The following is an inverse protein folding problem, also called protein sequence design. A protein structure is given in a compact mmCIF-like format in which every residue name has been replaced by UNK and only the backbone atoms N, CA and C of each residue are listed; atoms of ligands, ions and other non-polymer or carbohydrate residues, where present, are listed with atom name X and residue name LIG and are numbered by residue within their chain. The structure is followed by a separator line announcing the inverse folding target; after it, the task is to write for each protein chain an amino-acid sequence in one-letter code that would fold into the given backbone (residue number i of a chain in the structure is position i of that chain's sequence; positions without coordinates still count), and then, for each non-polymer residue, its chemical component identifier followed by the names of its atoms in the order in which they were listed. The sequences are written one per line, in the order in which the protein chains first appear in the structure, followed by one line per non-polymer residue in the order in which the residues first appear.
data_IF_974944392401
#
_entry.id   IF_974944392401
#
_cell.length_a   1.000
_cell.length_b   1.000
_cell.length_c   1.000
_cell.angle_alpha   90.00
_cell.angle_beta   90.00
_cell.angle_gamma   90.00
#
_symmetry.space_group_name_H-M   'P 1'
#
loop_
_entity.id
_entity.type
_entity.pdbx_description
1 polymer ?
#
# COMPACT_ATOMS: atom_id res chain seq x y z
N UNK A 1 -6.27 -7.71 -20.74
CA UNK A 1 -6.95 -7.67 -19.68
C UNK A 1 -7.85 -9.10 -19.80
N UNK A 2 -7.73 -10.37 -19.93
CA UNK A 2 -8.55 -11.71 -19.66
C UNK A 2 -7.39 -12.41 -18.99
N UNK A 3 -5.87 -11.89 -19.50
CA UNK A 3 -4.58 -12.63 -19.15
C UNK A 3 -3.92 -12.45 -18.41
N UNK A 4 -4.34 -11.09 -17.42
CA UNK A 4 -4.25 -10.66 -15.86
C UNK A 4 -4.32 -11.04 -15.29
N UNK A 5 -5.30 -11.32 -14.85
CA UNK A 5 -6.65 -11.84 -13.85
C UNK A 5 -5.81 -13.05 -12.99
N UNK A 6 -5.50 -14.21 -13.83
CA UNK A 6 -4.60 -15.43 -13.17
C UNK A 6 -3.20 -15.07 -12.93
N UNK A 7 -2.77 -14.08 -13.38
CA UNK A 7 -1.46 -13.27 -13.03
C UNK A 7 -1.41 -12.81 -11.44
N UNK A 8 -2.60 -11.59 -11.13
CA UNK A 8 -2.61 -10.96 -10.28
C UNK A 8 -3.37 -12.20 -9.17
N UNK A 9 -4.38 -13.05 -9.53
CA UNK A 9 -4.53 -14.19 -8.81
C UNK A 9 -3.67 -14.88 -8.43
N UNK A 10 -3.01 -15.49 -8.96
CA UNK A 10 -1.89 -15.97 -8.42
C UNK A 10 -0.49 -15.42 -7.92
N UNK A 11 -0.37 -14.33 -7.88
CA UNK A 11 0.68 -13.45 -7.20
C UNK A 11 -0.23 -13.08 -5.26
N UNK A 12 -1.55 -12.86 -5.70
CA UNK A 12 -1.83 -12.17 -4.63
C UNK A 12 -2.04 -14.00 -3.62
N UNK A 13 -2.33 -14.81 -4.68
CA UNK A 13 -2.32 -16.28 -3.43
C UNK A 13 -1.04 -16.97 -3.37
N UNK A 14 0.24 -16.08 -3.90
CA UNK A 14 1.42 -16.36 -4.01
C UNK A 14 1.88 -15.45 -2.11
N UNK A 15 1.82 -14.41 -2.37
CA UNK A 15 1.86 -13.71 -0.91
C UNK A 15 0.36 -13.86 0.19
N UNK A 16 -0.34 -14.70 -0.38
CA UNK A 16 -1.30 -15.21 0.60
C UNK A 16 -0.62 -16.64 1.47
N UNK A 17 -0.13 -17.36 0.05
CA UNK A 17 0.39 -18.53 0.36
C UNK A 17 2.16 -18.45 1.38
N UNK A 18 2.28 -17.59 0.91
CA UNK A 18 4.11 -17.25 1.82
C UNK A 18 3.25 -16.73 3.09
N UNK A 19 2.68 -16.28 3.52
CA UNK A 19 2.03 -15.75 4.66
C UNK A 19 0.99 -16.95 5.20
N UNK A 20 0.42 -17.74 4.50
CA UNK A 20 -0.56 -18.87 5.10
C UNK A 20 -0.12 -20.25 4.82
N UNK A 21 1.18 -20.39 4.82
CA UNK A 21 2.25 -21.80 5.18
C UNK A 21 2.10 -22.17 6.80
N UNK A 22 2.29 -20.95 7.37
CA UNK A 22 2.43 -20.77 8.94
C UNK A 22 0.98 -21.23 9.79
N UNK A 23 0.02 -20.72 8.99
CA UNK A 23 -1.22 -20.33 9.36
C UNK A 23 -2.30 -21.73 9.57
N UNK A 24 -1.93 -22.79 8.70
CA UNK A 24 -2.50 -23.80 8.49
C UNK A 24 -2.35 -24.85 8.81
N UNK A 25 -1.11 -25.30 9.53
CA UNK A 25 -0.45 -26.29 10.11
C UNK A 25 -1.36 -27.24 10.88
N UNK A 26 -2.39 -26.63 11.56
CA UNK A 26 -2.82 -26.97 12.98
C UNK A 26 -4.33 -27.10 13.16
N UNK A 27 -5.20 -27.65 11.89
CA UNK A 27 -6.23 -27.73 11.95
C UNK A 27 -6.25 -28.55 10.05
N UNK A 28 -5.97 -30.26 10.89
CA UNK A 28 -6.52 -31.03 9.97
C UNK A 28 -7.04 -32.51 10.84
N UNK A 29 -8.64 -31.68 11.70
CA UNK A 29 -9.30 -32.89 12.32
C UNK A 29 -10.87 -32.58 11.53
N UNK A 30 -11.17 -33.70 10.69
CA UNK A 30 -12.59 -34.18 9.73
C UNK A 30 -12.90 -33.08 9.11
N UNK A 31 -12.55 -34.23 7.91
CA UNK A 31 -13.60 -34.06 6.07
C UNK A 31 -12.74 -34.79 5.38
N UNK A 32 -13.01 -35.86 5.44
CA UNK A 32 -12.93 -36.90 4.42
C UNK A 32 -13.23 -36.65 3.04
N UNK A 33 -13.27 -35.93 1.74
CA UNK A 33 -13.77 -35.75 0.71
C UNK A 33 -13.45 -37.09 0.03
N UNK A 34 -14.07 -38.26 -0.29
CA UNK A 34 -13.22 -39.49 -1.35
C UNK A 34 -13.22 -38.40 -2.79
N UNK A 35 -12.20 -38.96 -3.42
CA UNK A 35 -12.41 -38.84 -4.69
C UNK A 35 -13.02 -40.36 -5.73
N UNK A 36 -13.69 -40.18 -6.35
CA UNK A 36 -14.15 -41.23 -7.39
C UNK A 36 -12.39 -41.16 -8.66
N UNK A 37 -12.90 -42.84 -8.55
CA UNK A 37 -11.98 -43.82 -9.26
C UNK A 37 -12.73 -44.64 -10.08
N UNK A 38 -12.65 -44.34 -11.57
CA UNK A 38 -12.81 -45.22 -12.64
C UNK A 38 -12.78 -46.77 -12.57
N UNK A 39 -12.98 -47.63 -12.77
CA UNK A 39 -13.06 -49.14 -12.45
C UNK A 39 -11.97 -49.56 -13.63
N UNK A 40 -11.41 -50.91 -12.93
CA UNK A 40 -11.90 -52.19 -13.76
C UNK A 40 -11.37 -53.25 -13.29
N UNK A 41 -12.20 -54.34 -12.63
CA UNK A 41 -12.51 -55.53 -13.01
C UNK A 41 -11.86 -56.92 -12.01
N UNK A 42 -12.20 -58.20 -11.48
CA UNK A 42 -11.65 -59.73 -11.18
C UNK A 42 -11.58 -59.12 -9.55
N UNK A 43 -12.14 -60.06 -8.69
CA UNK A 43 -12.97 -61.08 -8.82
C UNK A 43 -11.91 -62.40 -7.36
N UNK A 44 -12.75 -62.49 -6.84
CA UNK A 44 -12.02 -64.34 -5.67
C UNK A 44 -11.53 -63.57 -4.42
N UNK A 45 -12.02 -63.77 -2.98
CA UNK A 45 -12.66 -65.38 -2.55
C UNK A 45 -12.97 -65.88 -1.37
N UNK A 46 -14.60 -65.85 -0.66
CA UNK A 46 -14.79 -66.31 0.52
C UNK A 46 -13.92 -67.55 1.03
N UNK A 47 -14.28 -67.03 2.49
CA UNK A 47 -13.92 -68.21 3.53
C UNK A 47 -13.42 -66.84 5.20
N UNK A 48 -14.08 -68.03 6.03
CA UNK A 48 -15.36 -68.74 6.74
C UNK A 48 -14.95 -68.12 8.30
N UNK A 49 -15.93 -68.81 8.93
CA UNK A 49 -16.16 -68.25 10.58
C UNK A 49 -15.24 -69.38 11.17
N UNK A 50 -14.49 -69.35 12.43
CA UNK A 50 -14.73 -70.40 13.89
C UNK A 50 -14.03 -69.78 14.59
N UNK A 51 -14.48 -69.03 16.05
CA UNK A 51 -14.93 -69.98 16.82
C UNK A 51 -13.84 -69.49 18.13
N UNK A 52 -14.07 -69.54 19.29
CA UNK A 52 -13.66 -69.77 20.79
C UNK A 52 -12.91 -68.92 21.41
N UNK A 53 -12.88 -68.80 22.73
CA UNK A 53 -13.81 -69.17 23.48
C UNK A 53 -13.42 -68.39 25.05
N UNK A 54 -13.95 -68.10 25.84
CA UNK A 54 -13.75 -67.89 27.76
C UNK A 54 -13.61 -66.67 28.09
N UNK A 55 -14.23 -66.09 28.96
CA UNK A 55 -14.53 -65.43 30.46
C UNK A 55 -14.21 -66.13 31.07
N UNK A 56 -14.21 -66.18 32.77
CA UNK A 56 -14.57 -64.81 33.34
C UNK A 56 -13.80 -64.67 34.82
N UNK A 57 -13.85 -63.41 35.01
CA UNK A 57 -14.35 -63.39 36.70
C UNK A 57 -13.51 -63.74 38.06
N UNK A 58 -13.07 -62.69 39.07
CA UNK A 58 -13.27 -62.14 40.07
C UNK A 58 -12.24 -61.29 40.54
N UNK A 59 -12.31 -60.47 42.08
CA UNK A 59 -13.77 -60.49 43.13
C UNK A 59 -13.28 -59.27 43.91
N UNK A 60 -14.71 -58.81 44.43
CA UNK A 60 -14.93 -57.94 45.44
C UNK A 60 -13.42 -57.42 46.91
N UNK A 61 -14.53 -55.84 46.69
CA UNK A 61 -14.86 -55.41 47.95
C UNK A 61 -14.09 -55.14 49.30
N UNK A 62 -14.02 -53.98 50.15
CA UNK A 62 -14.24 -53.73 51.36
C UNK A 62 -13.89 -51.98 51.73
N UNK A 63 -14.94 -51.34 52.16
CA UNK A 63 -14.57 -50.31 53.00
C UNK A 63 -14.26 -50.98 54.34
N UNK A 64 -14.20 -49.95 55.93
CA UNK A 64 -15.36 -48.91 56.34
C UNK A 64 -13.87 -47.98 56.89
N UNK A 65 -15.03 -47.32 58.10
CA UNK A 65 -14.89 -45.54 57.88
C UNK A 65 -14.02 -44.69 59.72
N UNK A 66 -14.21 -43.75 59.64
CA UNK A 66 -14.54 -42.80 60.93
C UNK A 66 -13.99 -41.24 60.39
N UNK A 67 -14.76 -40.38 61.22
CA UNK A 67 -16.31 -39.85 61.82
C UNK A 67 -15.62 -38.54 62.56
N UNK A 68 -16.53 -37.74 62.47
CA UNK A 68 -16.63 -36.39 62.92
C UNK A 68 -17.04 -34.73 62.37
N UNK A 69 -17.95 -34.53 62.03
CA UNK A 69 -19.42 -34.06 62.74
C UNK A 69 -19.06 -33.01 64.19
N UNK A 70 -19.67 -32.08 64.97
CA UNK A 70 -20.47 -30.72 64.36
C UNK A 70 -20.21 -29.85 64.45
N UNK A 71 -20.44 -28.81 64.13
CA UNK A 71 -21.44 -28.05 65.28
C UNK A 71 -21.54 -26.31 64.86
N UNK A 72 -22.84 -26.08 64.25
CA UNK A 72 -23.58 -24.90 64.08
C UNK A 72 -23.63 -24.14 64.95
N UNK A 73 -23.82 -22.67 64.27
CA UNK A 73 -24.51 -21.24 64.86
C UNK A 73 -24.59 -20.89 66.44
N UNK A 74 -24.46 -19.59 66.99
CA UNK A 74 -24.92 -18.50 67.51
C UNK A 74 -24.41 -17.58 68.47
N UNK A 75 -24.47 -16.33 68.25
CA UNK A 75 -25.11 -15.07 69.19
C UNK A 75 -23.94 -15.25 70.50
N UNK A 76 -23.16 -13.51 70.40
CA UNK A 76 -23.89 -12.65 71.66
C UNK A 76 -23.34 -11.52 71.50
N UNK A 77 -23.64 -10.12 71.63
CA UNK A 77 -23.15 -9.22 71.80
C UNK A 77 -22.03 -8.09 71.73
N UNK A 78 -22.85 -7.62 70.88
CA UNK A 78 -22.85 -5.82 71.41
C UNK A 78 -23.44 -4.38 70.73
N UNK A 79 -24.27 -3.38 71.25
CA UNK A 79 -25.31 -2.44 70.90
C UNK A 79 -23.84 -0.91 70.61
N UNK A 80 -23.88 -0.66 69.18
CA UNK A 80 -24.22 1.10 69.37
C UNK A 80 -24.00 1.25 67.91
N UNK A 81 -25.10 2.10 68.08
CA UNK A 81 -25.76 2.99 66.72
C UNK A 81 -25.13 4.56 66.55
N UNK A 82 -24.81 4.77 65.78
CA UNK A 82 -24.72 6.19 64.83
C UNK A 82 -23.92 5.88 63.90
N UNK A 83 -24.87 6.58 62.21
CA UNK A 83 -24.76 6.65 60.95
C UNK A 83 -23.62 7.70 60.68
N UNK A 84 -23.85 7.92 58.97
CA UNK A 84 -22.52 6.99 58.17
C UNK A 84 -21.18 8.48 58.17
N UNK A 85 -20.00 8.03 57.76
CA UNK A 85 -19.12 8.60 56.85
C UNK A 85 -18.46 7.63 55.49
N UNK A 86 -18.60 7.94 54.70
CA UNK A 86 -17.89 7.65 52.96
C UNK A 86 -16.57 7.97 53.13
N UNK A 87 -16.18 6.37 53.28
CA UNK A 87 -15.04 5.71 53.11
C UNK A 87 -15.09 4.77 51.29
N UNK A 88 -15.17 5.38 50.44
CA UNK A 88 -14.54 4.66 49.17
C UNK A 88 -13.54 3.65 49.62
N UNK A 89 -13.84 2.24 50.04
CA UNK A 89 -13.04 1.24 49.65
C UNK A 89 -13.39 0.39 48.87
N UNK A 90 -12.21 1.09 47.31
CA UNK A 90 -12.52 0.12 45.91
C UNK A 90 -12.23 -0.77 45.97
N UNK A 91 -13.03 -2.10 46.25
CA UNK A 91 -13.23 -3.44 46.57
C UNK A 91 -12.35 -3.47 44.85
N UNK A 92 -11.48 -3.98 45.12
CA UNK A 92 -10.63 -4.96 44.18
C UNK A 92 -11.27 -6.55 43.83
N UNK A 93 -12.26 -6.44 42.69
CA UNK A 93 -12.79 -7.49 42.10
C UNK A 93 -12.30 -7.56 40.31
N UNK A 94 -11.00 -8.22 40.30
CA UNK A 94 -11.11 -8.95 38.84
C UNK A 94 -11.80 -9.15 37.26
N UNK A 95 -11.61 -8.08 37.12
CA UNK A 95 -11.45 -7.49 35.62
C UNK A 95 -10.45 -8.20 35.10
N UNK A 96 -10.70 -9.60 34.91
CA UNK A 96 -9.80 -11.10 34.03
C UNK A 96 -10.47 -10.64 32.78
N UNK A 97 -9.56 -10.55 31.90
CA UNK A 97 -9.41 -11.27 30.48
C UNK A 97 -10.09 -9.88 29.56
N UNK A 98 -9.65 -9.11 29.29
CA UNK A 98 -9.21 -7.79 28.13
C UNK A 98 -8.13 -8.71 27.84
N UNK A 99 -8.02 -10.27 26.81
CA UNK A 99 -6.71 -10.50 26.47
C UNK A 99 -5.87 -9.24 25.56
N UNK A 100 -4.82 -9.03 25.85
CA UNK A 100 -3.84 -8.70 24.73
C UNK A 100 -4.07 -9.17 23.62
N UNK A 101 -4.14 -8.71 22.25
CA UNK A 101 -4.44 -9.47 20.98
C UNK A 101 -3.31 -10.26 20.50
N UNK A 102 -3.66 -11.18 20.17
CA UNK A 102 -2.99 -12.49 20.28
C UNK A 102 -1.84 -12.32 19.23
N UNK A 103 -0.74 -12.54 20.48
CA UNK A 103 0.91 -11.85 20.71
C UNK A 103 1.29 -12.61 19.24
N UNK A 104 1.06 -13.25 18.56
CA UNK A 104 1.22 -14.17 17.29
C UNK A 104 1.06 -13.39 16.63
N UNK A 105 -0.09 -12.80 16.10
CA UNK A 105 -0.83 -11.99 15.10
C UNK A 105 -0.40 -10.57 14.88
N UNK A 106 0.33 -9.88 16.15
CA UNK A 106 1.10 -8.28 16.54
C UNK A 106 1.95 -9.00 15.81
N UNK A 107 3.08 -9.76 16.26
CA UNK A 107 4.17 -10.30 16.00
C UNK A 107 4.25 -10.14 14.36
N UNK A 108 3.55 -11.12 13.48
CA UNK A 108 3.29 -11.17 12.22
C UNK A 108 2.66 -9.58 11.16
N UNK A 109 1.90 -8.77 11.92
CA UNK A 109 1.87 -7.88 11.44
C UNK A 109 2.85 -6.57 11.31
N UNK A 110 3.65 -6.73 12.83
CA UNK A 110 5.04 -6.20 12.77
C UNK A 110 6.06 -6.73 11.56
N UNK A 111 6.19 -7.77 11.40
CA UNK A 111 6.79 -7.83 10.41
C UNK A 111 6.54 -7.75 9.12
N UNK A 112 5.23 -8.04 8.68
CA UNK A 112 4.79 -7.74 6.91
C UNK A 112 4.66 -6.00 7.39
N UNK A 113 4.74 -5.12 8.30
CA UNK A 113 4.60 -3.42 8.26
C UNK A 113 6.42 -3.38 7.63
N UNK A 114 7.19 -4.02 8.67
CA UNK A 114 8.51 -3.92 8.57
C UNK A 114 8.65 -4.14 7.11
N UNK A 115 8.87 -4.99 6.67
CA UNK A 115 9.04 -5.12 5.10
C UNK A 115 8.53 -4.34 4.14
N UNK A 116 7.01 -3.89 4.16
CA UNK A 116 6.61 -2.43 3.66
C UNK A 116 7.34 -1.11 4.44
N UNK A 117 8.05 -1.07 5.32
CA UNK A 117 8.80 -0.08 5.67
C UNK A 117 10.28 0.18 4.78
N UNK A 118 10.88 -1.39 4.69
CA UNK A 118 12.30 -1.37 3.85
C UNK A 118 12.13 -0.96 2.15
N UNK A 119 10.62 -1.67 1.82
CA UNK A 119 10.35 -1.59 0.68
C UNK A 119 10.82 0.23 0.47
N UNK A 120 9.08 0.57 0.83
CA UNK A 120 8.89 1.75 0.22
C UNK A 120 10.31 3.06 1.19
N UNK A 121 11.08 2.75 2.02
CA UNK A 121 11.97 3.33 2.59
C UNK A 121 13.19 3.61 1.02
N UNK A 122 13.79 2.28 0.73
CA UNK A 122 14.39 2.15 -0.50
C UNK A 122 13.79 3.13 -1.59
N UNK A 123 12.61 2.49 -1.82
CA UNK A 123 11.89 3.59 -3.07
C UNK A 123 12.18 5.20 -2.78
N UNK A 124 12.17 5.99 -1.73
CA UNK A 124 12.22 6.95 -0.89
C UNK A 124 13.60 7.89 -1.00
N UNK A 125 14.68 6.91 -0.89
CA UNK A 125 15.80 6.81 -0.92
C UNK A 125 16.37 7.21 -2.11
N UNK A 126 15.87 5.78 -3.38
CA UNK A 126 16.27 5.60 -4.82
C UNK A 126 15.88 7.48 -5.46
N UNK A 127 14.55 7.39 -5.06
CA UNK A 127 13.74 9.16 -5.88
C UNK A 127 14.56 10.07 -5.16
N UNK A 128 14.72 10.15 -3.77
CA UNK A 128 16.25 11.27 -3.50
C UNK A 128 17.51 11.61 -4.29
N UNK A 129 17.99 10.29 -4.25
CA UNK A 129 19.03 9.90 -4.84
C UNK A 129 18.98 10.70 -6.29
N UNK A 130 18.22 9.91 -7.11
CA UNK A 130 17.89 10.56 -8.45
C UNK A 130 17.86 11.67 -8.60
N UNK A 131 17.07 12.64 -7.62
CA UNK A 131 17.02 13.76 -8.02
C UNK A 131 18.17 14.95 -8.03
N UNK A 132 19.11 14.25 -6.87
CA UNK A 132 20.74 14.67 -6.92
C UNK A 132 21.68 14.14 -7.63
N UNK A 133 21.25 13.41 -8.29
CA UNK A 133 22.20 12.37 -8.95
C UNK A 133 22.55 12.96 -10.73
N UNK A 134 21.31 14.58 -11.21
CA UNK A 134 22.21 15.68 -11.79
C UNK A 134 23.33 16.09 -11.87
N UNK A 135 24.12 15.04 -11.26
CA UNK A 135 25.71 15.29 -11.11
C UNK A 135 25.94 13.75 -10.70
N UNK A 136 26.43 13.55 -12.43
CA UNK A 136 27.38 12.74 -12.63
C UNK A 136 27.64 11.08 -11.69
N UNK A 137 26.86 10.48 -11.46
CA UNK A 137 27.14 9.39 -10.74
C UNK A 137 25.92 7.61 -10.76
N UNK A 138 26.69 6.88 -11.83
CA UNK A 138 25.63 5.92 -12.78
C UNK A 138 26.00 5.06 -11.45
N UNK A 139 25.17 5.13 -10.51
CA UNK A 139 24.57 4.08 -9.47
C UNK A 139 23.62 3.11 -9.98
N UNK A 140 23.77 1.80 -10.93
CA UNK A 140 23.05 0.89 -10.95
C UNK A 140 21.76 0.76 -9.76
N UNK A 141 20.80 1.69 -9.91
CA UNK A 141 19.51 1.14 -9.19
C UNK A 141 18.70 0.18 -8.87
N UNK A 142 18.64 -0.53 -7.65
CA UNK A 142 18.02 -1.98 -7.69
C UNK A 142 16.85 -2.21 -8.73
N UNK A 143 16.16 -0.89 -8.07
CA UNK A 143 15.02 -0.95 -9.34
C UNK A 143 14.93 -0.72 -10.60
N UNK A 144 16.19 -0.55 -11.03
CA UNK A 144 16.31 -0.30 -12.70
C UNK A 144 16.55 -2.06 -12.70
N UNK A 145 17.93 -2.31 -12.25
CA UNK A 145 18.08 -3.88 -12.43
C UNK A 145 17.26 -5.07 -12.49
N UNK A 146 16.20 -4.77 -12.16
CA UNK A 146 14.43 -5.41 -10.99
C UNK A 146 13.62 -5.23 -12.57
N UNK A 147 13.47 -4.16 -12.87
CA UNK A 147 12.70 -3.74 -14.10
C UNK A 147 12.77 -4.16 -15.34
N UNK A 148 14.74 -4.15 -15.90
CA UNK A 148 15.29 -4.43 -16.75
C UNK A 148 14.53 -5.66 -16.95
N UNK A 149 15.18 -6.64 -16.51
CA UNK A 149 15.08 -7.99 -16.27
C UNK A 149 13.47 -8.62 -16.51
N UNK A 150 12.74 -7.94 -16.55
CA UNK A 150 11.20 -8.51 -16.53
C UNK A 150 10.50 -7.70 -17.73
N UNK A 151 11.43 -6.70 -18.28
CA UNK A 151 10.22 -5.72 -19.09
C UNK A 151 9.72 -4.34 -18.48
N UNK A 152 9.87 -4.18 -17.47
CA UNK A 152 7.95 -4.00 -16.80
C UNK A 152 8.72 -2.17 -16.67
N UNK A 153 7.78 -1.50 -17.07
CA UNK A 153 7.94 0.49 -17.45
C UNK A 153 8.02 1.04 -15.35
N UNK A 154 8.18 0.11 -14.82
CA UNK A 154 7.91 0.77 -13.02
C UNK A 154 9.01 2.09 -12.84
N UNK A 155 9.81 2.17 -13.76
CA UNK A 155 10.87 3.71 -13.52
C UNK A 155 9.92 4.73 -14.32
N UNK A 156 9.44 5.00 -15.19
CA UNK A 156 8.60 5.80 -15.69
C UNK A 156 7.55 6.36 -14.60
N UNK A 157 6.77 5.32 -13.97
CA UNK A 157 5.79 5.28 -12.94
C UNK A 157 6.10 6.24 -11.62
N UNK A 158 7.59 5.68 -11.13
CA UNK A 158 8.45 6.13 -10.21
C UNK A 158 8.85 7.48 -9.92
N UNK A 159 9.28 7.68 -11.87
CA UNK A 159 9.34 9.15 -11.77
C UNK A 159 8.76 10.31 -12.34
N UNK A 160 7.31 9.55 -12.79
CA UNK A 160 5.99 10.41 -13.34
C UNK A 160 5.39 11.48 -12.60
N UNK A 161 4.55 12.13 -13.13
CA UNK A 161 3.97 13.48 -12.06
C UNK A 161 2.86 12.97 -11.10
N UNK A 162 2.86 11.48 -10.92
CA UNK A 162 2.21 11.25 -9.71
C UNK A 162 2.46 10.82 -8.51
N UNK A 163 4.29 10.74 -8.66
CA UNK A 163 5.16 9.83 -7.79
C UNK A 163 5.26 10.92 -6.99
N UNK A 164 5.16 12.23 -6.64
CA UNK A 164 5.12 13.46 -5.84
C UNK A 164 4.12 14.02 -5.65
N UNK A 165 3.69 15.05 -4.06
CA UNK A 165 2.67 15.52 -4.03
C UNK A 165 3.43 16.82 -3.66
N UNK A 166 2.95 17.91 -4.25
CA UNK A 166 2.98 19.24 -3.87
C UNK A 166 2.59 19.72 -2.14
N UNK A 167 3.44 19.77 -1.59
CA UNK A 167 2.62 20.01 0.09
C UNK A 167 3.51 21.65 -0.03
N UNK A 168 2.78 22.45 0.67
CA UNK A 168 3.55 23.86 1.25
C UNK A 168 4.73 24.39 0.31
N UNK A 169 4.26 24.27 -0.81
CA UNK A 169 5.11 24.19 -1.96
C UNK A 169 6.67 23.45 -1.64
N UNK A 170 6.71 22.30 -1.26
CA UNK A 170 7.69 21.46 -0.79
C UNK A 170 7.04 20.02 -1.64
N UNK A 171 7.85 19.56 -2.61
CA UNK A 171 7.77 17.87 -3.50
C UNK A 171 8.00 16.62 -2.65
N UNK A 172 6.70 16.15 -1.73
CA UNK A 172 7.02 15.22 -1.37
C UNK A 172 6.99 13.95 -2.25
N UNK A 173 7.93 12.85 -2.02
CA UNK A 173 7.32 11.93 -2.84
C UNK A 173 7.06 11.19 -2.26
N UNK A 174 5.49 10.59 -2.72
CA UNK A 174 4.14 9.47 -2.41
C UNK A 174 4.80 8.27 -1.68
N UNK A 175 6.32 7.99 -1.65
CA UNK A 175 7.03 7.03 -0.84
C UNK A 175 7.64 6.79 -0.29
N UNK A 176 7.58 8.26 0.50
CA UNK A 176 7.68 8.55 1.76
C UNK A 176 6.65 9.03 2.70
N UNK A 177 5.71 9.04 2.15
CA UNK A 177 4.68 9.26 2.63
C UNK A 177 4.19 7.87 3.26
N UNK A 178 4.06 6.78 2.38
CA UNK A 178 3.86 5.41 2.42
C UNK A 178 5.19 5.03 3.72
N UNK A 179 6.45 5.37 4.05
CA UNK A 179 7.71 4.87 4.36
C UNK A 179 6.77 5.49 5.64
N UNK A 180 6.15 6.77 6.31
CA UNK A 180 5.84 6.89 7.27
C UNK A 180 4.61 5.99 7.40
N UNK A 181 3.64 5.50 7.08
CA UNK A 181 2.37 4.65 6.93
C UNK A 181 2.77 3.85 7.70
N UNK A 182 3.74 3.10 6.92
CA UNK A 182 4.00 1.44 7.42
C UNK A 182 5.02 1.81 8.73
N UNK A 183 5.65 2.87 8.92
CA UNK A 183 6.47 2.74 10.20
C UNK A 183 5.24 2.92 11.48
N UNK A 184 4.84 3.71 11.22
CA UNK A 184 3.30 3.94 12.01
C UNK A 184 2.44 2.95 12.66
N UNK A 185 2.36 1.67 12.04
CA UNK A 185 1.73 0.47 11.61
C UNK A 185 2.65 -0.17 12.39
N UNK A 186 4.25 -0.24 12.17
CA UNK A 186 5.27 -0.86 12.58
C UNK A 186 5.14 -0.74 14.30
N UNK A 187 5.39 0.32 14.24
CA UNK A 187 5.32 1.00 15.72
C UNK A 187 3.89 0.81 16.57
N UNK A 188 3.00 1.14 16.22
CA UNK A 188 1.15 0.60 16.98
C UNK A 188 1.50 -0.84 17.16
N UNK A 189 2.46 -1.84 16.11
CA UNK A 189 2.24 -3.48 16.46
C UNK A 189 3.25 -3.85 17.50
N UNK A 190 4.28 -3.27 17.66
CA UNK A 190 5.50 -3.41 18.52
C UNK A 190 4.96 -2.90 19.89
N UNK A 191 4.38 -1.85 19.94
CA UNK A 191 4.49 -0.62 21.23
C UNK A 191 3.27 -1.38 22.53
N UNK A 192 2.58 -2.20 22.14
CA UNK A 192 2.04 -3.14 23.22
C UNK A 192 2.79 -4.68 23.58
N UNK A 193 3.91 -5.04 23.12
CA UNK A 193 4.99 -5.64 23.37
C UNK A 193 5.60 -5.54 24.18
N UNK A 194 6.28 -4.09 24.03
CA UNK A 194 7.04 -3.37 25.13
C UNK A 194 7.25 -3.49 26.51
N UNK A 195 5.82 -3.10 26.75
CA UNK A 195 5.26 -3.19 28.30
C UNK A 195 5.06 -4.63 28.87
N UNK A 196 5.60 -4.84 30.25
CA UNK A 196 5.39 -5.84 30.83
C UNK A 196 3.82 -5.96 31.81
N UNK A 197 3.68 -4.96 32.24
CA UNK A 197 2.60 -4.76 32.98
C UNK A 197 1.26 -5.19 32.39
N UNK A 198 0.61 -5.88 32.83
CA UNK A 198 -0.48 -6.77 32.31
C UNK A 198 -1.61 -5.69 32.09
N UNK A 199 -1.91 -5.25 33.37
CA UNK A 199 -2.98 -4.27 33.44
C UNK A 199 -2.67 -2.75 32.59
N UNK A 200 -1.82 -2.18 32.60
CA UNK A 200 -0.97 -1.28 32.01
C UNK A 200 -1.62 -1.40 29.93
N UNK A 201 -0.70 -2.54 29.79
CA UNK A 201 -0.90 -3.13 27.90
C UNK A 201 -2.51 -3.03 27.71
N UNK A 202 -3.38 -3.88 29.00
CA UNK A 202 -4.63 -4.36 28.45
C UNK A 202 -5.71 -2.94 28.30
N UNK A 203 -5.63 -2.01 28.87
CA UNK A 203 -6.39 -0.82 28.51
C UNK A 203 -5.79 -0.24 27.73
N UNK A 204 -4.13 -0.21 27.14
CA UNK A 204 -4.04 0.28 26.04
C UNK A 204 -4.15 -0.11 24.96
N UNK A 205 -3.96 -1.45 24.91
CA UNK A 205 -4.20 -2.42 23.66
C UNK A 205 -5.42 -2.03 22.88
N UNK A 206 -6.65 -1.74 24.35
CA UNK A 206 -8.37 -1.85 23.31
C UNK A 206 -8.22 -0.48 22.38
N UNK A 207 -7.86 0.66 22.67
CA UNK A 207 -7.51 1.84 21.89
C UNK A 207 -6.31 1.70 20.42
N UNK A 208 -5.12 0.89 20.71
CA UNK A 208 -4.17 0.78 19.85
C UNK A 208 -4.93 0.06 18.80
N UNK A 209 -5.64 -0.96 18.87
CA UNK A 209 -6.39 -2.08 18.09
C UNK A 209 -6.77 -1.07 16.81
N UNK A 210 -8.08 -0.19 17.57
CA UNK A 210 -8.49 0.92 16.63
C UNK A 210 -8.29 2.17 15.98
N UNK A 211 -6.75 2.03 16.15
CA UNK A 211 -6.12 3.16 15.44
C UNK A 211 -5.12 2.14 14.65
N UNK A 212 -4.81 1.24 14.45
CA UNK A 212 -4.37 0.13 14.13
C UNK A 212 -5.20 -0.20 12.82
N UNK A 213 -6.28 -1.01 13.04
CA UNK A 213 -7.40 -1.11 12.04
C UNK A 213 -7.85 0.07 11.24
N UNK A 214 -8.16 1.42 11.27
CA UNK A 214 -8.29 2.63 10.83
C UNK A 214 -6.34 3.18 9.95
N UNK A 215 -5.88 3.26 10.17
CA UNK A 215 -4.40 3.49 10.05
C UNK A 215 -4.04 2.07 8.94
N UNK A 216 -4.08 0.86 8.80
CA UNK A 216 -4.25 -0.21 8.00
C UNK A 216 -5.63 -0.26 6.67
N UNK A 217 -6.44 0.21 7.45
CA UNK A 217 -7.58 0.84 6.52
C UNK A 217 -7.38 1.25 5.28
N UNK A 218 -6.77 3.26 6.00
CA UNK A 218 -6.73 3.99 5.16
C UNK A 218 -5.32 3.87 4.50
N UNK A 219 -4.21 2.90 4.58
CA UNK A 219 -3.08 2.70 3.40
C UNK A 219 -3.49 1.43 2.24
N UNK A 220 -4.45 0.36 2.86
CA UNK A 220 -5.12 -0.47 1.88
C UNK A 220 -5.77 0.48 0.94
N UNK A 221 -6.58 0.87 1.27
CA UNK A 221 -7.57 1.88 0.36
C UNK A 221 -6.91 2.85 -0.68
N UNK A 222 -6.02 3.64 -0.14
CA UNK A 222 -5.38 4.46 -0.98
C UNK A 222 -4.25 3.47 -1.93
N UNK A 223 -3.91 2.32 -1.22
CA UNK A 223 -3.18 1.16 -2.33
C UNK A 223 -3.44 0.91 -3.41
N UNK A 224 -4.98 0.24 -3.19
CA UNK A 224 -6.02 0.17 -4.34
C UNK A 224 -6.63 0.88 -5.32
N UNK A 225 -6.45 2.04 -4.58
CA UNK A 225 -6.60 3.20 -5.47
C UNK A 225 -5.15 3.72 -6.32
N UNK A 226 -4.16 3.68 -5.89
CA UNK A 226 -2.94 3.58 -6.87
C UNK A 226 -2.75 2.71 -7.59
N UNK A 227 -3.46 1.24 -7.54
CA UNK A 227 -3.17 0.11 -8.36
C UNK A 227 -4.45 0.59 -9.73
N UNK A 228 -5.69 0.85 -8.98
CA UNK A 228 -6.71 1.57 -10.46
C UNK A 228 -6.19 2.30 -11.27
N UNK A 229 -5.68 2.89 -10.68
CA UNK A 229 -4.91 4.17 -11.95
C UNK A 229 -3.84 3.82 -12.75
N UNK A 230 -2.83 3.22 -12.29
CA UNK A 230 -1.65 2.32 -12.74
C UNK A 230 -2.23 0.91 -14.36
N UNK A 231 -3.14 0.42 -13.58
CA UNK A 231 -4.35 -0.49 -14.61
C UNK A 231 -5.29 0.37 -15.46
N UNK A 232 -5.88 1.59 -15.01
CA UNK A 232 -6.62 2.14 -16.22
C UNK A 232 -6.16 3.26 -16.60
N UNK A 233 -5.50 3.97 -16.24
CA UNK A 233 -4.76 5.25 -17.29
C UNK A 233 -3.91 5.56 -17.70
N UNK A 234 -2.35 4.25 -17.00
CA UNK A 234 -1.35 4.59 -17.34
C UNK A 234 -1.15 3.10 -18.10
N UNK A 235 -1.41 2.19 -17.70
CA UNK A 235 -1.53 0.72 -18.92
C UNK A 235 -0.33 0.10 -18.53
N UNK A 236 0.46 0.63 -17.14
CA UNK A 236 1.77 0.35 -16.89
C UNK A 236 2.15 -0.92 -15.71
N UNK A 237 2.62 -1.62 -15.52
CA UNK A 237 2.60 -2.81 -14.84
C UNK A 237 3.59 -2.43 -13.78
N UNK A 238 3.55 -2.24 -12.62
CA UNK A 238 4.19 -1.71 -11.48
C UNK A 238 5.11 -2.53 -10.79
N UNK A 239 5.91 -3.29 -10.85
CA UNK A 239 5.70 -4.41 -9.47
C UNK A 239 5.95 -4.43 -8.29
N UNK A 240 6.85 -2.79 -7.63
CA UNK A 240 7.03 -2.60 -6.59
C UNK A 240 5.38 -1.96 -6.05
N UNK A 241 4.77 -1.54 -7.18
CA UNK A 241 3.35 -0.87 -6.95
C UNK A 241 2.45 -2.16 -5.81
N UNK A 242 3.15 -3.08 -7.14
CA UNK A 242 2.27 -4.19 -6.59
C UNK A 242 2.26 -4.97 -5.05
N UNK A 243 3.52 -4.99 -5.08
CA UNK A 243 4.09 -5.57 -3.37
C UNK A 243 3.75 -5.02 -2.44
N UNK A 244 3.92 -3.45 -2.43
CA UNK A 244 3.37 -2.19 -1.13
C UNK A 244 2.09 -2.69 -1.49
N UNK A 245 1.27 -2.79 -2.52
CA UNK A 245 -0.26 -3.02 -2.75
C UNK A 245 -0.87 -4.37 -1.78
N UNK A 246 -0.28 -5.24 -2.20
CA UNK A 246 -0.19 -6.67 -1.61
C UNK A 246 0.18 -6.54 0.19
N UNK A 247 1.50 -5.68 0.47
CA UNK A 247 1.58 -5.85 1.84
C UNK A 247 0.56 -5.39 2.46
N UNK A 248 0.07 -3.95 1.70
CA UNK A 248 -0.90 -3.63 2.91
C UNK A 248 -2.49 -3.93 2.41
N UNK A 249 -3.04 -4.39 1.43
CA UNK A 249 -4.23 -5.80 1.41
C UNK A 249 -3.80 -6.08 2.67
N UNK A 250 -2.70 -6.86 2.66
CA UNK A 250 -2.73 -8.08 3.89
C UNK A 250 -2.36 -7.87 5.07
N UNK A 251 -2.24 -6.22 5.88
CA UNK A 251 -2.64 -5.53 7.20
C UNK A 251 -3.84 -5.35 7.10
N UNK A 252 -4.64 -4.71 5.80
CA UNK A 252 -5.74 -4.69 6.26
C UNK A 252 -6.32 -5.68 6.58
N UNK A 253 -6.52 -7.00 5.57
CA UNK A 253 -7.11 -8.01 5.98
C UNK A 253 -6.71 -8.60 7.13
N UNK A 254 -5.59 -8.95 7.79
CA UNK A 254 -4.96 -9.39 9.42
C UNK A 254 -5.70 -8.05 10.07
N UNK A 255 -6.46 -7.21 9.78
CA UNK A 255 -6.52 -6.50 10.85
C UNK A 255 -8.34 -6.69 11.02
N UNK A 256 -8.88 -6.67 10.00
CA UNK A 256 -10.07 -6.93 10.29
C UNK A 256 -10.49 -8.62 10.40
N UNK A 257 -9.96 -9.54 10.13
CA UNK A 257 -10.01 -11.03 9.88
C UNK A 257 -9.21 -11.78 11.30
N UNK A 258 -8.52 -11.00 11.60
CA UNK A 258 -6.91 -11.51 12.68
C UNK A 258 -7.51 -11.48 13.76
N UNK A 259 -9.32 -11.44 14.01
CA UNK A 259 -9.44 -10.57 15.44
C UNK A 259 -9.08 -10.22 16.56
N UNK A 260 -8.76 -8.81 15.47
CA UNK A 260 -8.53 -7.51 16.48
C UNK A 260 -9.54 -6.92 17.18
N UNK A 261 -11.05 -7.17 16.59
CA UNK A 261 -12.69 -6.67 16.96
C UNK A 261 -13.22 -8.17 17.79
N UNK A 262 -13.12 -8.33 19.03
CA UNK A 262 -13.60 -9.70 19.48
C UNK A 262 -15.26 -9.75 18.74
N UNK A 263 -15.41 -11.23 18.22
CA UNK A 263 -16.62 -11.63 17.99
C UNK A 263 -17.99 -11.84 19.20
N UNK A 264 -19.15 -11.39 18.59
CA UNK A 264 -20.11 -11.48 19.96
C UNK A 264 -20.48 -13.03 19.53
N UNK A 265 -19.97 -14.19 20.16
CA UNK A 265 -20.59 -15.53 19.79
C UNK A 265 -21.77 -15.58 21.21
N UNK A 266 -22.75 -16.31 20.35
CA UNK A 266 -24.49 -16.24 20.89
C UNK A 266 -24.22 -17.73 21.84
N UNK A 267 -23.19 -18.14 22.29
CA UNK A 267 -22.82 -19.24 23.39
C UNK A 267 -22.61 -18.50 24.75
N UNK A 268 -23.92 -18.02 25.21
CA UNK A 268 -23.69 -17.32 26.56
C UNK A 268 -23.33 -18.20 27.54
N UNK A 269 -21.59 -17.62 27.63
CA UNK A 269 -21.04 -17.45 28.51
C UNK A 269 -21.34 -16.26 29.39
N UNK A 270 -21.79 -16.47 30.83
CA UNK A 270 -22.36 -14.94 31.61
C UNK A 270 -21.05 -14.28 31.55
N UNK A 271 -20.95 -13.38 30.47
CA UNK A 271 -20.23 -12.33 30.58
C UNK A 271 -20.65 -10.75 31.35
N UNK A 272 -20.17 -10.39 32.33
CA UNK A 272 -20.71 -9.35 32.95
C UNK A 272 -21.29 -8.09 32.18
N UNK A 273 -22.55 -7.33 32.60
CA UNK A 273 -22.88 -6.53 31.52
C UNK A 273 -21.86 -5.26 31.27
N UNK A 274 -21.33 -5.44 32.17
CA UNK A 274 -20.20 -4.02 31.98
C UNK A 274 -19.00 -4.59 30.81
N UNK A 275 -18.76 -5.90 30.64
CA UNK A 275 -18.02 -6.31 29.39
C UNK A 275 -18.70 -6.28 28.53
N UNK A 276 -19.95 -6.37 27.99
CA UNK A 276 -20.52 -6.95 27.00
C UNK A 276 -20.91 -5.26 26.51
N UNK A 277 -20.80 -4.17 27.54
CA UNK A 277 -20.62 -3.16 26.98
C UNK A 277 -19.29 -2.38 26.48
N UNK A 278 -18.25 -2.70 26.89
CA UNK A 278 -16.92 -2.52 26.48
C UNK A 278 -16.50 -3.27 24.94
N UNK A 279 -17.04 -4.67 25.08
CA UNK A 279 -17.21 -4.97 23.79
C UNK A 279 -17.74 -4.59 22.71
N UNK A 280 -18.72 -3.97 22.58
CA UNK A 280 -19.96 -3.91 21.72
C UNK A 280 -19.60 -2.06 21.61
N UNK A 281 -18.55 -1.18 22.46
CA UNK A 281 -18.39 0.09 22.11
C UNK A 281 -17.06 -0.42 21.21
N UNK A 282 -16.41 -1.22 21.41
CA UNK A 282 -14.91 -1.64 20.80
C UNK A 282 -15.12 -1.88 19.58
N UNK A 283 -16.31 -2.48 19.36
CA UNK A 283 -16.61 -2.84 17.80
C UNK A 283 -17.45 -1.90 16.94
N UNK A 284 -18.01 -0.84 17.62
CA UNK A 284 -18.53 0.38 17.12
C UNK A 284 -17.72 1.27 17.11
N UNK A 285 -16.68 1.48 17.53
CA UNK A 285 -15.34 2.42 17.30
C UNK A 285 -14.93 1.47 16.35
N UNK A 286 -14.35 0.28 16.22
CA UNK A 286 -13.73 0.18 14.92
C UNK A 286 -14.09 0.15 13.91
N UNK A 287 -15.58 -0.29 13.47
CA UNK A 287 -15.99 -0.26 12.45
C UNK A 287 -16.45 1.27 11.65
N UNK A 288 -16.59 2.20 13.09
CA UNK A 288 -16.85 4.32 12.50
C UNK A 288 -15.38 4.24 12.02
N UNK A 289 -14.36 3.98 12.89
CA UNK A 289 -12.87 4.20 12.86
C UNK A 289 -12.65 3.45 10.90
N UNK A 290 -12.92 2.54 10.43
CA UNK A 290 -12.96 1.41 9.36
C UNK A 290 -13.42 2.79 8.31
N UNK A 291 -15.03 2.55 8.69
CA UNK A 291 -15.80 3.42 7.24
C UNK A 291 -15.02 4.77 7.35
N UNK A 292 -14.97 5.52 8.57
CA UNK A 292 -13.93 7.07 8.08
C UNK A 292 -12.84 6.96 7.15
N UNK A 293 -11.87 6.28 7.97
CA UNK A 293 -10.78 5.86 7.01
C UNK A 293 -11.19 5.57 5.83
N UNK A 294 -11.86 4.44 5.26
CA UNK A 294 -12.23 5.00 3.35
C UNK A 294 -12.84 5.78 3.26
N UNK A 295 -13.64 6.81 4.27
CA UNK A 295 -13.99 7.88 3.38
C UNK A 295 -13.06 9.01 3.32
N UNK A 296 -11.50 9.30 4.19
CA UNK A 296 -10.73 10.03 4.38
C UNK A 296 -9.95 9.30 3.14
N UNK A 297 -9.67 8.26 2.61
CA UNK A 297 -8.74 8.09 1.90
C UNK A 297 -9.13 8.03 0.85
N UNK A 298 -10.47 7.93 0.64
CA UNK A 298 -11.14 8.42 -0.67
C UNK A 298 -11.54 9.64 -1.31
N UNK A 299 -11.79 10.63 -0.59
CA UNK A 299 -11.32 12.23 -0.30
C UNK A 299 -10.21 12.93 -0.30
N UNK A 300 -9.24 12.15 -0.17
CA UNK A 300 -7.85 12.80 -0.25
C UNK A 300 -7.24 11.63 -1.87
N UNK A 301 -7.97 11.12 -2.18
CA UNK A 301 -7.48 10.00 -3.77
C UNK A 301 -8.03 11.18 -4.59
N UNK A 302 -9.44 11.64 -4.05
CA UNK A 302 -10.10 12.29 -5.49
C UNK A 302 -9.69 13.90 -5.16
N UNK A 303 -9.12 14.43 -3.96
CA UNK A 303 -8.37 15.47 -3.90
C UNK A 303 -6.73 15.37 -4.33
N UNK A 304 -5.80 14.59 -5.18
CA UNK A 304 -4.70 14.04 -5.47
C UNK A 304 -5.36 14.43 -6.99
N UNK A 305 -6.67 13.84 -7.27
CA UNK A 305 -6.70 14.04 -8.46
C UNK A 305 -6.98 15.43 -9.33
N UNK A 306 -8.08 16.26 -8.57
CA UNK A 306 -8.09 16.80 -8.47
C UNK A 306 -7.36 18.31 -8.71
N UNK A 307 -6.20 18.13 -7.47
CA UNK A 307 -5.71 19.10 -7.12
C UNK A 307 -4.07 19.42 -8.67
N UNK A 308 -4.67 18.45 -9.57
CA UNK A 308 -3.59 18.40 -10.39
C UNK A 308 -3.65 19.35 -11.70
N UNK A 309 -5.28 19.93 -11.33
CA UNK A 309 -5.68 20.45 -12.58
C UNK A 309 -5.78 22.24 -12.67
N UNK A 310 -5.39 22.33 -10.94
CA UNK A 310 -5.48 24.14 -10.63
C UNK A 310 -3.96 24.57 -9.96
N UNK A 311 -3.60 25.35 -10.85
CA UNK A 311 -2.29 26.53 -9.78
C UNK A 311 -3.33 27.07 -9.16
N UNK A 312 -3.19 27.36 -7.82
CA UNK A 312 -3.80 27.93 -6.59
C UNK A 312 -5.12 28.28 -6.63
N UNK A 313 -5.55 27.19 -5.39
CA UNK A 313 -5.94 27.23 -4.21
C UNK A 313 -6.13 25.95 -3.35
N UNK A 314 -5.25 26.62 -2.42
CA UNK A 314 -5.71 25.35 -1.19
C UNK A 314 -6.77 25.58 -0.78
N UNK A 315 -7.41 24.51 0.00
CA UNK A 315 -7.16 24.73 1.25
C UNK A 315 -6.87 23.07 2.27
N UNK A 316 -6.22 22.47 3.00
CA UNK A 316 -6.21 21.99 3.78
C UNK A 316 -7.23 21.15 4.06
N UNK A 317 -7.07 19.46 4.58
CA UNK A 317 -8.09 18.90 4.83
C UNK A 317 -7.95 18.98 6.73
N UNK A 318 -9.35 19.95 6.92
CA UNK A 318 -9.40 20.05 8.54
C UNK A 318 -9.75 18.77 9.49
N UNK A 319 -9.08 17.97 9.87
CA UNK A 319 -8.80 17.07 11.02
C UNK A 319 -10.16 17.14 11.83
N UNK A 320 -11.47 17.23 11.78
CA UNK A 320 -12.49 17.54 12.72
C UNK A 320 -12.66 16.45 13.50
N UNK A 321 -12.52 16.35 14.60
CA UNK A 321 -12.85 15.25 15.59
C UNK A 321 -14.71 15.16 15.87
N UNK A 322 -15.21 14.04 16.02
CA UNK A 322 -16.51 13.36 16.27
C UNK A 322 -17.37 14.69 16.87
N UNK A 323 -18.43 14.87 16.14
CA UNK A 323 -19.94 15.51 16.85
C UNK A 323 -20.56 14.87 16.08
N UNK A 324 -21.61 14.08 16.16
CA UNK A 324 -22.86 13.77 15.49
C UNK A 324 -23.73 14.74 15.68
N UNK A 325 -24.59 14.51 14.71
CA UNK A 325 -26.30 14.79 14.51
C UNK A 325 -26.36 15.23 13.07
N UNK A 326 -27.58 14.28 12.44
CA UNK A 326 -29.06 14.39 11.89
C UNK A 326 -28.77 14.90 10.39
N UNK A 327 -28.40 14.08 9.46
CA UNK A 327 -29.81 13.67 8.76
C UNK A 327 -30.39 14.61 7.41
N UNK A 328 -30.53 14.74 6.30
CA UNK A 328 -31.57 14.39 5.21
C UNK A 328 -31.25 14.54 3.62
N UNK A 329 -31.90 13.63 3.21
CA UNK A 329 -31.98 13.47 1.84
C UNK A 329 -31.82 13.27 0.38
N UNK A 330 -31.37 12.39 -0.07
CA UNK A 330 -31.61 12.34 -1.26
C UNK A 330 -32.13 13.51 -2.39
N UNK A 331 -31.77 14.56 -2.91
CA UNK A 331 -32.13 14.90 -4.30
C UNK A 331 -31.47 14.98 -5.17
N UNK A 332 -32.33 14.23 -6.28
CA UNK A 332 -31.57 14.80 -7.35
C UNK A 332 -31.86 15.70 -7.76
N UNK A 333 -30.29 16.35 -8.30
CA UNK A 333 -30.11 17.96 -9.04
C UNK A 333 -29.25 17.29 -10.07
N UNK A 334 -29.82 17.57 -11.26
CA UNK A 334 -29.42 18.08 -12.43
C UNK A 334 -28.39 18.52 -12.52
N UNK A 335 -27.03 18.28 -12.29
CA UNK A 335 -25.83 19.14 -12.68
C UNK A 335 -25.44 19.39 -14.28
N UNK A 336 -25.99 20.54 -14.79
CA UNK A 336 -25.66 20.70 -16.07
C UNK A 336 -24.46 21.11 -16.09
N UNK A 337 -23.56 20.01 -16.62
CA UNK A 337 -22.07 20.30 -16.92
C UNK A 337 -21.73 20.33 -18.73
N UNK A 338 -22.70 21.63 -18.99
CA UNK A 338 -22.01 22.21 -20.12
C UNK A 338 -20.64 23.09 -20.56
N UNK A 339 -19.42 22.31 -20.44
CA UNK A 339 -18.25 22.72 -20.90
C UNK A 339 -17.55 21.70 -21.63
N UNK A 340 -17.94 21.67 -22.74
CA UNK A 340 -16.92 21.16 -23.79
C UNK A 340 -15.73 20.48 -23.56
N UNK A 341 -16.32 19.13 -23.12
CA UNK A 341 -14.87 18.55 -23.12
C UNK A 341 -14.47 17.76 -24.75
N UNK A 342 -13.87 18.86 -25.47
CA UNK A 342 -12.93 18.24 -26.09
C UNK A 342 -11.69 18.52 -26.18
N UNK A 343 -10.83 17.00 -26.02
CA UNK A 343 -9.63 17.78 -26.02
C UNK A 343 -8.70 17.11 -24.62
N UNK A 344 -9.01 16.25 -24.27
CA UNK A 344 -7.79 15.59 -23.43
C UNK A 344 -7.44 14.10 -23.63
N UNK A 345 -8.27 13.96 -25.06
CA UNK A 345 -7.68 12.91 -26.34
C UNK A 345 -6.34 13.04 -26.70
N UNK A 346 -5.48 14.37 -26.15
CA UNK A 346 -3.75 14.24 -27.35
C UNK A 346 -3.10 13.77 -25.86
N UNK A 347 -2.60 12.65 -26.59
CA UNK A 347 -1.22 12.30 -26.47
C UNK A 347 0.26 13.02 -27.00
N UNK A 348 -0.12 13.96 -26.16
CA UNK A 348 1.16 15.35 -26.46
C UNK A 348 1.96 14.87 -25.26
N UNK A 349 3.72 15.21 -25.22
CA UNK A 349 4.49 15.50 -24.18
C UNK A 349 3.53 16.60 -23.28
N UNK A 350 4.15 16.43 -21.72
CA UNK A 350 3.61 17.48 -21.13
C UNK A 350 4.54 18.27 -21.25
N UNK A 351 3.98 19.73 -20.49
CA UNK A 351 4.12 21.63 -20.88
C UNK A 351 5.39 21.75 -20.12
N UNK A 352 6.20 21.94 -20.64
CA UNK A 352 7.60 22.79 -20.22
C UNK A 352 7.28 23.82 -19.36
N UNK A 353 7.52 24.01 -17.73
CA UNK A 353 7.73 24.75 -16.96
C UNK A 353 8.35 25.49 -16.11
N UNK A 354 9.76 25.17 -16.46
CA UNK A 354 11.04 25.79 -16.44
C UNK A 354 11.30 26.88 -17.16
N UNK A 355 12.31 27.96 -16.94
CA UNK A 355 12.11 29.01 -17.85
C UNK A 355 14.07 28.72 -18.15
N UNK A 356 14.23 29.16 -19.57
CA UNK A 356 15.98 28.88 -20.21
C UNK A 356 16.34 29.92 -19.12
N UNK A 357 17.91 29.35 -19.07
CA UNK A 357 19.31 30.02 -18.91
C UNK A 357 19.39 30.65 -19.71
N UNK A 358 20.07 31.61 -19.51
CA UNK A 358 21.09 32.05 -20.62
C UNK A 358 22.04 31.13 -21.58
N UNK A 359 22.65 30.46 -20.74
CA UNK A 359 23.51 29.49 -21.73
C UNK A 359 22.32 28.59 -22.51
N UNK A 360 21.18 28.17 -21.79
CA UNK A 360 19.95 27.56 -23.01
C UNK A 360 19.61 28.28 -24.03
N UNK A 361 19.33 29.38 -23.73
CA UNK A 361 18.99 30.12 -25.09
C UNK A 361 20.09 29.79 -26.30
N UNK A 362 21.33 30.39 -25.47
CA UNK A 362 23.03 30.71 -26.53
C UNK A 362 22.80 29.16 -27.07
N UNK A 363 22.72 28.20 -26.41
CA UNK A 363 22.56 27.07 -27.16
C UNK A 363 21.63 26.65 -28.13
N UNK A 364 20.34 26.74 -27.72
CA UNK A 364 19.22 26.83 -28.68
C UNK A 364 19.87 27.84 -29.86
N UNK A 365 19.76 28.46 -30.08
CA UNK A 365 20.27 29.40 -31.18
C UNK A 365 21.25 28.78 -31.79
N UNK A 366 22.62 28.10 -31.70
CA UNK A 366 23.45 26.86 -31.90
C UNK A 366 23.22 25.87 -32.68
N UNK A 367 21.69 24.89 -31.75
CA UNK A 367 21.47 23.96 -32.42
C UNK A 367 20.27 24.35 -33.41
N UNK A 368 20.16 25.78 -33.58
CA UNK A 368 18.95 25.90 -34.60
C UNK A 368 19.72 26.03 -35.65
N UNK A 369 20.28 26.53 -35.44
CA UNK A 369 21.59 27.18 -36.89
C UNK A 369 22.12 25.97 -37.64
N UNK A 370 22.28 24.82 -36.93
CA UNK A 370 22.49 23.73 -37.45
C UNK A 370 21.77 22.91 -37.66
N UNK A 371 20.42 23.06 -37.67
CA UNK A 371 19.24 22.24 -37.93
C UNK A 371 18.73 21.41 -37.17
N UNK A 372 19.28 21.20 -36.14
CA UNK A 372 19.18 20.09 -35.05
C UNK A 372 18.35 19.38 -34.50
N UNK A 373 17.82 18.42 -34.31
CA UNK A 373 16.00 17.79 -33.98
C UNK A 373 16.47 17.24 -32.75
N UNK A 374 15.59 16.71 -31.45
CA UNK A 374 15.34 16.17 -31.41
C UNK A 374 14.50 15.23 -30.97
N UNK A 375 14.99 14.07 -31.14
CA UNK A 375 14.05 12.59 -31.46
C UNK A 375 12.89 12.24 -29.89
N UNK A 376 12.21 12.24 -29.64
CA UNK A 376 11.77 11.38 -28.14
C UNK A 376 10.42 11.05 -28.31
N UNK A 377 9.19 10.70 -27.48
CA UNK A 377 8.10 10.17 -27.07
C UNK A 377 7.46 10.76 -25.95
N UNK A 378 6.21 10.83 -26.32
CA UNK A 378 5.36 11.93 -25.40
C UNK A 378 5.55 11.65 -24.15
N UNK A 379 5.36 9.91 -23.78
CA UNK A 379 5.56 9.50 -22.04
C UNK A 379 6.93 9.42 -21.64
N UNK A 380 7.82 9.32 -22.75
CA UNK A 380 9.39 9.57 -22.15
C UNK A 380 9.90 11.08 -21.50
N UNK A 381 10.42 9.92 -19.74
CA UNK A 381 10.19 10.87 -18.96
C UNK A 381 12.15 12.09 -19.11
N UNK A 382 12.66 11.15 -19.45
CA UNK A 382 14.26 11.58 -19.88
C UNK A 382 14.12 12.87 -20.81
N UNK A 383 13.18 12.71 -21.72
CA UNK A 383 12.93 13.58 -22.94
C UNK A 383 11.94 14.91 -22.46
N UNK A 384 11.75 14.40 -21.23
CA UNK A 384 10.73 15.55 -20.67
C UNK A 384 11.79 16.49 -19.46
N UNK A 385 12.81 15.73 -19.02
CA UNK A 385 13.55 15.93 -18.48
C UNK A 385 14.32 16.58 -18.88
N UNK A 386 15.10 16.25 -19.99
CA UNK A 386 16.19 17.44 -21.51
C UNK A 386 15.33 18.94 -21.61
N UNK A 387 13.68 18.75 -21.50
CA UNK A 387 12.97 19.60 -22.16
C UNK A 387 12.85 20.87 -20.54
N UNK A 388 12.83 20.33 -20.13
CA UNK A 388 13.16 21.33 -18.39
C UNK A 388 14.14 21.67 -18.32
N UNK A 389 15.38 20.76 -18.93
CA UNK A 389 16.96 21.66 -18.79
C UNK A 389 17.00 22.72 -19.64
N UNK A 390 16.28 22.40 -20.75
CA UNK A 390 16.44 23.67 -21.72
C UNK A 390 15.68 24.78 -21.11
N UNK A 391 14.43 24.84 -21.15
CA UNK A 391 13.19 25.64 -20.24
C UNK A 391 12.83 26.06 -21.61
N UNK A 392 11.42 26.56 -21.13
CA UNK A 392 10.13 26.70 -22.10
C UNK A 392 11.26 27.67 -23.62
N UNK A 393 11.56 28.71 -23.40
CA UNK A 393 12.00 29.81 -24.38
C UNK A 393 13.05 28.77 -25.54
N UNK A 394 14.13 28.31 -24.83
CA UNK A 394 14.73 27.90 -25.79
C UNK A 394 14.30 26.72 -26.45
N UNK A 395 13.26 26.03 -26.33
CA UNK A 395 12.68 24.66 -26.63
C UNK A 395 11.77 25.21 -27.93
N UNK A 396 10.92 26.01 -27.78
CA UNK A 396 10.36 27.01 -29.48
C UNK A 396 10.90 26.87 -30.05
N UNK A 397 12.64 26.85 -29.97
CA UNK A 397 13.71 26.86 -31.11
C UNK A 397 14.05 25.75 -31.61
N UNK A 398 13.89 24.59 -31.17
CA UNK A 398 14.45 23.57 -31.02
C UNK A 398 13.04 22.48 -32.21
N UNK A 399 13.67 21.85 -32.85
CA UNK A 399 12.60 21.01 -33.19
C UNK A 399 12.28 19.58 -32.53
N UNK A 400 11.56 19.56 -32.00
CA UNK A 400 10.79 18.25 -31.25
C UNK A 400 10.19 17.26 -32.14
N UNK A 401 10.89 16.07 -32.30
CA UNK A 401 10.08 14.66 -33.37
C UNK A 401 9.69 14.16 -32.53
N UNK A 402 8.27 13.76 -32.39
CA UNK A 402 7.41 12.69 -31.84
C UNK A 402 7.80 11.36 -32.82
N UNK A 403 8.20 10.30 -31.80
CA UNK A 403 8.66 9.36 -33.03
C UNK A 403 7.65 7.92 -31.88
N UNK A 404 6.11 8.09 -31.80
CA UNK A 404 5.63 6.96 -31.39
C UNK A 404 4.10 7.17 -32.15
N UNK A 405 3.95 5.61 -32.46
CA UNK A 405 2.43 5.92 -33.36
C UNK A 405 1.44 6.44 -32.24
N UNK A 406 1.16 6.64 -30.70
CA UNK A 406 0.57 7.04 -30.28
C UNK A 406 0.39 8.74 -29.90
N UNK A 407 1.80 9.23 -30.42
CA UNK A 407 1.52 10.38 -30.34
C UNK A 407 1.15 11.20 -30.92
N UNK A 408 0.48 12.56 -30.70
CA UNK A 408 -0.09 13.40 -31.32
C UNK A 408 0.93 14.05 -32.70
N UNK A 409 0.17 14.10 -33.84
CA UNK A 409 0.64 14.18 -34.78
C UNK A 409 2.23 13.78 -34.91
N UNK A 410 2.37 12.53 -34.57
CA UNK A 410 3.90 11.71 -35.11
C UNK A 410 4.31 11.66 -35.85
N UNK A 411 5.65 11.86 -36.11
CA UNK A 411 6.62 11.38 -37.25
C UNK A 411 7.30 10.01 -37.39
N UNK A 412 6.66 8.87 -36.28
CA UNK A 412 7.83 7.62 -36.87
C UNK A 412 8.36 7.05 -37.84
N UNK A 413 7.85 7.19 -39.05
CA UNK A 413 8.61 7.17 -40.44
C UNK A 413 9.84 7.76 -39.99
N UNK A 414 10.26 9.10 -39.61
CA UNK A 414 11.37 9.85 -39.86
C UNK A 414 12.77 9.61 -38.83
N UNK A 415 11.48 8.48 -38.02
CA UNK A 415 12.96 8.38 -36.69
C UNK A 415 13.33 6.94 -36.92
N UNK A 416 12.22 6.15 -37.86
CA UNK A 416 12.30 5.15 -38.39
C UNK A 416 14.13 5.11 -39.89
N UNK A 417 13.19 6.08 -39.90
CA UNK A 417 14.27 6.20 -41.57
C UNK A 417 15.79 6.80 -41.34
N UNK A 418 15.73 7.61 -39.64
CA UNK A 418 17.30 7.60 -39.11
C UNK A 418 17.56 6.73 -38.13
N UNK A 419 17.01 5.95 -37.75
CA UNK A 419 17.65 4.47 -36.81
C UNK A 419 17.91 5.20 -36.12
N UNK A 420 16.76 5.84 -35.60
CA UNK A 420 16.95 6.40 -33.94
C UNK A 420 16.69 5.10 -33.01
N UNK A 421 18.19 5.00 -32.17
CA UNK A 421 17.96 3.94 -30.83
C UNK A 421 17.69 4.14 -30.06
N UNK A 422 17.00 5.26 -29.13
CA UNK A 422 16.37 5.41 -28.26
C UNK A 422 15.68 6.88 -27.96
N UNK A 423 15.25 6.70 -26.87
CA UNK A 423 14.64 8.48 -26.43
C UNK A 423 15.22 8.73 -25.07
N UNK A 424 15.90 10.13 -25.24
CA UNK A 424 16.07 11.07 -26.08
C UNK A 424 17.26 10.73 -26.95
N UNK A 425 17.36 10.98 -28.30
CA UNK A 425 18.27 11.48 -28.99
C UNK A 425 18.12 12.55 -29.55
N UNK A 426 19.42 13.20 -29.83
CA UNK A 426 19.51 14.23 -30.49
C UNK A 426 20.53 13.67 -31.42
N UNK A 427 19.59 14.58 -32.60
CA UNK A 427 20.68 15.15 -34.12
C UNK A 427 21.31 16.35 -34.29
N UNK A 428 22.24 16.13 -34.49
CA UNK A 428 23.45 18.04 -34.02
C UNK A 428 24.16 17.38 -35.33
N UNK A 429 23.90 18.50 -36.20
CA UNK A 429 25.30 18.11 -37.84
C UNK A 429 24.85 17.14 -38.45
N UNK A 430 23.94 16.28 -38.64
CA UNK A 430 23.55 15.44 -38.72
C UNK A 430 23.89 13.87 -38.32
N UNK A 431 24.36 13.65 -37.18
CA UNK A 431 25.04 12.70 -36.15
C UNK A 431 24.08 12.75 -35.16
N UNK A 432 23.83 11.69 -34.77
CA UNK A 432 22.92 10.94 -33.77
C UNK A 432 23.55 10.74 -32.17
N UNK A 433 23.09 11.64 -31.67
CA UNK A 433 23.92 11.09 -30.05
C UNK A 433 22.45 10.86 -28.92
N UNK A 434 22.58 9.43 -28.93
CA UNK A 434 21.55 9.34 -28.13
C UNK A 434 21.63 9.44 -26.30
N UNK A 435 20.37 9.86 -25.41
CA UNK A 435 20.42 9.91 -24.10
C UNK A 435 19.95 11.53 -24.22
N UNK A 436 20.10 11.40 -22.84
CA UNK A 436 19.87 12.76 -22.19
C UNK A 436 21.40 13.40 -22.03
N UNK A 437 21.56 14.79 -21.90
CA UNK A 437 22.39 15.61 -22.12
C UNK A 437 22.44 16.43 -21.19
N UNK A 438 22.95 17.00 -20.08
CA UNK A 438 23.13 18.14 -19.72
C UNK A 438 23.84 19.41 -20.27
N UNK A 439 23.13 20.38 -20.61
CA UNK A 439 23.48 21.54 -21.13
C UNK A 439 25.05 21.87 -21.43
N UNK A 440 25.97 21.59 -20.47
CA UNK A 440 27.18 21.79 -20.89
C UNK A 440 27.87 20.50 -21.83
N UNK A 441 27.24 19.26 -22.00
CA UNK A 441 27.75 18.06 -22.68
C UNK A 441 27.00 18.37 -24.21
N UNK A 442 25.81 19.04 -24.20
CA UNK A 442 25.22 19.53 -25.32
C UNK A 442 26.46 20.66 -26.39
N UNK A 443 26.45 21.71 -25.51
CA UNK A 443 27.64 22.60 -25.76
C UNK A 443 28.71 22.27 -26.50
N UNK A 444 29.58 20.99 -25.89
CA UNK A 444 30.61 20.58 -26.73
C UNK A 444 30.26 19.76 -27.33
N UNK A 445 29.53 19.36 -27.81
CA UNK A 445 29.13 18.33 -28.35
C UNK A 445 28.42 19.64 -30.21
N UNK A 446 27.96 20.31 -29.98
CA UNK A 446 27.61 21.74 -30.44
C UNK A 446 29.08 22.14 -31.09
N UNK A 447 29.86 22.36 -30.04
CA UNK A 447 31.02 23.38 -30.49
C UNK A 447 32.60 22.41 -31.17
N UNK A 448 32.25 20.79 -31.22
CA UNK A 448 32.97 20.27 -32.10
C UNK A 448 32.37 20.18 -33.13
N UNK A 449 30.69 19.88 -33.24
CA UNK A 449 30.68 19.77 -35.01
C UNK A 449 30.91 21.22 -35.58
N UNK A 450 30.41 22.05 -34.72
CA UNK A 450 30.88 23.66 -35.73
C UNK A 450 32.19 23.60 -36.39
N UNK A 451 33.33 23.39 -35.27
CA UNK A 451 34.71 23.58 -35.58
C UNK A 451 34.96 22.61 -36.45
N UNK A 452 34.38 21.38 -36.97
CA UNK A 452 34.82 20.09 -38.03
C UNK A 452 34.02 21.25 -39.38
N UNK A 453 33.05 21.75 -39.09
CA UNK A 453 32.64 22.38 -40.53
C UNK A 453 33.35 23.52 -40.67
N UNK A 454 34.28 24.25 -40.04
CA UNK A 454 35.07 25.31 -40.04
C UNK A 454 35.78 24.71 -41.10
N UNK A 455 36.26 23.59 -40.15
CA UNK A 455 38.02 23.41 -41.04
C UNK A 455 38.08 22.09 -42.29
N UNK A 456 36.61 22.07 -42.73
CA UNK A 456 35.77 21.47 -44.08
C UNK A 456 35.77 22.30 -45.39
N UNK A 457 35.91 23.46 -45.11
CA UNK A 457 35.46 24.13 -45.63
C UNK A 457 36.35 25.11 -46.62
#
# INVERSE_FOLDING_TARGET
MRRLLPLVSCLVTVVIGIVGVEAFSSSRALLTSRPWQTGNVATFALRSASSLRRSPLSRKTSFPPNRRKNTQLKEAAEETNQIPRTKEEASSTSVTQSTCWNPPSRKQMATVSFLGMIETVYLTYDKLHSSTAASGSGSTSLVNSICSATGSSCNDVLNGPYSSISIFDTDIPLSLLGAGAYTTVFVLSVFPLLYSDKQVTAALDGKNRVALLGMTTLMATFSVYLVSLLLGVLQTSCLFCFVSAGLSVTLAGMSWFGGMLPSLDDNGVLYDDVTREAIVQLRKSGLIVGASSLGVATLVALGLFLTVDDDGLSPAPSIANSGATSSSSIGSGTLLASTDSRQYDKKVPPPITTTSSPMALSLATDLSSLNSKMYGAFWCSHCYDQKQALGYQAMQSIPYVECDREGYKNQRELCRERDVPGYPTWEIGGELFPGERSLDELREIVDDVMSKREGGA
#
